data_IF_089406995620
#
_entry.id   IF_089406995620
#
_cell.length_a   1.000
_cell.length_b   1.000
_cell.length_c   1.000
_cell.angle_alpha   90.00
_cell.angle_beta   90.00
_cell.angle_gamma   90.00
#
_symmetry.space_group_name_H-M   'P 1'
#
loop_
_entity.id
_entity.type
_entity.pdbx_description
1 polymer ?
#
# COMPACT_ATOMS: atom_id res chain seq x y z
N UNK A 1 14.92 0.47 7.08
CA UNK A 1 13.81 0.77 7.34
C UNK A 1 13.45 1.87 6.87
N UNK A 2 12.85 1.77 5.39
CA UNK A 2 12.36 3.37 4.23
C UNK A 2 11.06 3.30 5.31
N UNK A 3 10.64 4.55 5.89
CA UNK A 3 9.46 4.43 6.61
C UNK A 3 7.92 4.48 5.80
N UNK A 4 7.29 3.50 6.07
CA UNK A 4 6.21 3.88 5.66
C UNK A 4 5.57 5.57 5.63
N UNK A 5 4.71 5.87 4.00
CA UNK A 5 4.82 6.84 3.99
C UNK A 5 3.89 6.95 3.24
N UNK A 6 2.71 7.91 4.21
CA UNK A 6 1.45 8.19 3.81
C UNK A 6 1.45 9.90 2.62
N UNK A 7 1.06 9.44 1.46
CA UNK A 7 0.88 10.38 0.40
C UNK A 7 -0.37 10.34 0.27
N UNK A 8 -0.82 11.66 0.27
CA UNK A 8 -2.31 12.14 -0.88
C UNK A 8 -2.33 12.67 -2.22
N UNK A 9 -3.30 12.10 -2.93
CA UNK A 9 -3.49 11.98 -4.28
C UNK A 9 -5.06 12.49 -4.71
N UNK A 10 -5.09 13.99 -5.23
CA UNK A 10 -6.41 14.18 -5.66
C UNK A 10 -6.53 13.12 -6.71
N UNK A 11 -8.30 12.84 -6.59
CA UNK A 11 -9.14 12.02 -8.03
C UNK A 11 -10.19 12.82 -8.05
N UNK A 12 -11.04 12.07 -9.33
CA UNK A 12 -12.55 12.73 -9.59
C UNK A 12 -13.48 12.73 -8.52
N UNK A 13 -12.98 11.24 -7.39
CA UNK A 13 -13.82 10.46 -6.84
C UNK A 13 -13.52 11.35 -5.14
N UNK A 14 -12.60 12.62 -5.67
CA UNK A 14 -12.25 13.29 -3.84
C UNK A 14 -11.03 12.61 -3.76
N UNK A 15 -10.28 13.31 -2.61
CA UNK A 15 -9.09 12.85 -2.04
C UNK A 15 -9.04 11.29 -1.50
N UNK A 16 -7.81 10.84 -2.22
CA UNK A 16 -7.26 9.25 -1.65
C UNK A 16 -5.99 9.77 -1.06
N UNK A 17 -6.17 8.80 -0.39
CA UNK A 17 -4.48 8.65 1.21
C UNK A 17 -3.77 7.15 0.18
N UNK A 18 -2.71 7.65 0.12
CA UNK A 18 -2.16 6.17 -0.27
C UNK A 18 -0.65 6.08 1.12
N UNK A 19 -0.79 5.22 1.29
CA UNK A 19 0.35 4.14 2.53
C UNK A 19 0.76 3.31 1.52
N UNK A 20 2.46 3.51 1.73
CA UNK A 20 3.31 2.88 0.97
C UNK A 20 4.23 2.34 1.86
N UNK A 21 4.78 0.67 1.00
CA UNK A 21 4.93 -0.13 1.70
C UNK A 21 6.54 -0.09 0.71
N UNK A 22 7.62 0.21 0.86
CA UNK A 22 8.49 0.22 -0.60
C UNK A 22 9.47 -0.40 -0.29
N UNK A 23 9.25 -1.54 -1.86
CA UNK A 23 10.48 -2.28 -2.23
C UNK A 23 12.05 -1.88 -1.74
N UNK A 24 13.03 -2.43 -1.62
CA UNK A 24 14.36 -1.64 -1.77
C UNK A 24 15.08 -2.23 -3.10
N UNK A 25 14.72 -2.64 -3.54
CA UNK A 25 15.03 -3.05 -5.00
C UNK A 25 13.85 -3.00 -5.96
N UNK A 26 12.48 -2.61 -6.05
CA UNK A 26 11.13 -2.46 -6.80
C UNK A 26 11.11 -3.10 -8.24
N UNK A 27 10.43 -3.85 -8.40
CA UNK A 27 10.56 -4.20 -9.80
C UNK A 27 8.93 -4.46 -10.47
N UNK A 28 7.90 -4.28 -9.00
CA UNK A 28 6.43 -3.88 -9.72
C UNK A 28 5.99 -3.23 -8.59
N UNK A 29 4.83 -2.76 -8.61
CA UNK A 29 3.98 -2.22 -7.35
C UNK A 29 1.87 -2.69 -7.89
N UNK A 30 2.21 -2.98 -6.33
CA UNK A 30 0.87 -3.79 -6.27
C UNK A 30 0.07 -2.75 -5.44
N UNK A 31 -0.83 -1.91 -6.01
CA UNK A 31 -1.73 -0.98 -5.48
C UNK A 31 -3.56 -1.92 -5.23
N UNK A 32 -3.76 -1.68 -3.76
CA UNK A 32 -4.96 -2.56 -3.23
C UNK A 32 -5.99 -1.65 -2.28
N UNK A 33 -6.71 -2.02 -2.09
CA UNK A 33 -7.76 -1.19 -1.33
C UNK A 33 -8.63 -2.67 -0.03
N UNK A 34 -8.83 -1.95 0.63
CA UNK A 34 -9.90 -2.98 1.51
C UNK A 34 -10.78 -2.93 0.45
N UNK A 35 -11.33 -4.22 0.66
CA UNK A 35 -13.18 -3.82 0.05
C UNK A 35 -14.02 -3.21 0.82
N UNK A 36 -15.56 -4.34 0.60
CA UNK A 36 -16.44 -3.72 1.53
C UNK A 36 -16.62 -3.43 2.66
N UNK A 37 -15.49 -3.28 3.79
CA UNK A 37 -15.85 -2.72 5.01
C UNK A 37 -14.17 -3.10 6.10
N UNK A 38 -13.21 -3.54 5.40
CA UNK A 38 -12.36 -3.86 6.19
C UNK A 38 -11.40 -2.69 7.02
N UNK A 39 -11.10 -1.56 6.37
CA UNK A 39 -10.34 -1.02 6.08
C UNK A 39 -8.84 -1.03 5.49
N UNK A 40 -7.64 0.02 5.39
CA UNK A 40 -6.34 -0.58 5.08
C UNK A 40 -5.94 -1.70 6.56
N UNK A 41 -6.18 -1.72 7.62
CA UNK A 41 -5.65 -2.42 8.62
C UNK A 41 -6.04 -4.41 8.73
N UNK A 42 -6.73 -4.51 7.59
CA UNK A 42 -7.57 -5.63 7.58
C UNK A 42 -5.88 -6.52 7.34
N UNK A 43 -6.26 -7.54 8.08
CA UNK A 43 -4.86 -8.79 8.21
C UNK A 43 -4.33 -9.32 7.46
N UNK A 44 -5.39 -9.68 5.88
CA UNK A 44 -4.48 -9.96 5.12
C UNK A 44 -3.98 -8.49 3.83
N UNK A 45 -4.23 -7.40 4.21
CA UNK A 45 -3.48 -6.01 3.71
C UNK A 45 -2.22 -5.87 4.55
N UNK A 46 -2.06 -6.27 6.02
CA UNK A 46 -1.17 -6.32 6.64
C UNK A 46 -0.16 -7.32 6.52
N UNK A 47 -0.63 -8.04 5.82
CA UNK A 47 0.59 -9.26 5.63
C UNK A 47 1.29 -9.21 4.31
N UNK A 48 0.40 -8.76 3.30
CA UNK A 48 1.01 -7.80 2.22
C UNK A 48 1.84 -7.28 2.24
N UNK A 49 1.68 -6.02 2.94
CA UNK A 49 2.07 -5.23 2.92
C UNK A 49 3.51 -5.52 3.55
N UNK A 50 3.58 -6.11 4.84
CA UNK A 50 5.03 -6.86 5.30
C UNK A 50 5.55 -7.22 4.71
N UNK A 51 5.79 -8.36 3.63
CA UNK A 51 6.31 -9.55 3.29
C UNK A 51 6.62 -9.23 1.77
N UNK A 52 5.83 -8.48 0.58
CA UNK A 52 6.17 -8.41 -0.54
C UNK A 52 7.23 -7.09 -0.84
N UNK A 53 7.69 -6.29 -0.08
CA UNK A 53 8.62 -5.49 0.02
C UNK A 53 10.26 -6.09 0.05
N UNK A 54 10.01 -7.41 0.98
CA UNK A 54 11.19 -8.45 0.88
C UNK A 54 11.37 -9.23 -0.77
N UNK A 55 10.17 -9.07 -0.79
CA UNK A 55 10.32 -9.99 -3.14
C UNK A 55 10.44 -8.94 -4.17
N UNK A 56 10.70 -7.52 -3.71
CA UNK A 56 10.97 -6.34 -4.73
C UNK A 56 9.78 -5.88 -5.20
N UNK A 57 8.41 -6.53 -4.41
CA UNK A 57 6.86 -5.35 -5.02
C UNK A 57 6.71 -4.52 -4.16
N UNK A 58 6.84 -3.34 -3.80
CA UNK A 58 6.21 -2.27 -3.29
C UNK A 58 4.97 -2.02 -3.27
N UNK A 59 3.99 -2.32 -2.28
CA UNK A 59 2.68 -2.01 -1.56
C UNK A 59 1.99 -0.59 -1.57
N UNK A 60 1.12 -0.08 -2.16
CA UNK A 60 0.35 0.79 -1.77
C UNK A 60 -0.99 0.66 -1.81
N UNK A 61 -1.27 1.13 -0.31
CA UNK A 61 -2.47 0.69 0.28
C UNK A 61 -3.56 2.43 0.22
N UNK A 62 -4.98 1.70 -0.47
CA UNK A 62 -5.58 2.75 -0.99
C UNK A 62 -7.00 2.76 0.10
#
# INVERSE_FOLDING_TARGET
MSPDTSETVETDAGTARVTWHRAARPRLVLAVSHGAGGGIEARDLKALAAALPGHGVSVALV
#
